data_IF_953360426910
#
_entry.id   IF_953360426910
#
_cell.length_a   1.000
_cell.length_b   1.000
_cell.length_c   1.000
_cell.angle_alpha   90.00
_cell.angle_beta   90.00
_cell.angle_gamma   90.00
#
_symmetry.space_group_name_H-M   'P 1'
#
loop_
_entity.id
_entity.type
_entity.pdbx_description
1 polymer ?
#
# COMPACT_ATOMS: atom_id res chain seq x y z
N UNK A 1 -3.88 -8.28 -10.99
CA UNK A 1 -3.17 -6.91 -10.57
C UNK A 1 -4.41 -6.14 -9.66
N UNK A 2 -5.16 -6.85 -8.20
CA UNK A 2 -5.52 -6.55 -7.46
C UNK A 2 -5.45 -5.44 -6.61
N UNK A 3 -5.57 -3.90 -7.66
CA UNK A 3 -6.66 -3.10 -7.26
C UNK A 3 -7.74 -3.57 -7.74
N UNK A 4 -9.02 -3.78 -6.55
CA UNK A 4 -10.29 -3.74 -6.49
C UNK A 4 -10.89 -2.61 -6.99
N UNK A 5 -11.42 -2.17 -8.24
CA UNK A 5 -12.22 -1.67 -8.86
C UNK A 5 -12.74 -0.75 -7.73
N UNK A 6 -13.49 -1.32 -6.71
CA UNK A 6 -14.01 -0.69 -5.58
C UNK A 6 -13.13 0.06 -4.50
N UNK A 7 -11.65 0.30 -4.26
CA UNK A 7 -10.93 0.72 -3.81
C UNK A 7 -10.46 1.85 -4.89
N UNK A 8 -11.03 2.25 -5.73
CA UNK A 8 -10.41 3.41 -6.74
C UNK A 8 -11.35 4.58 -6.63
N UNK A 9 -12.66 4.26 -5.69
CA UNK A 9 -13.41 5.09 -5.21
C UNK A 9 -12.89 6.16 -4.31
N UNK A 10 -11.83 5.69 -3.77
CA UNK A 10 -10.69 6.31 -2.85
C UNK A 10 -9.94 7.34 -3.19
N UNK A 11 -9.73 7.67 -4.57
CA UNK A 11 -9.12 7.95 -5.72
C UNK A 11 -9.43 9.15 -6.09
N UNK A 12 -9.28 10.13 -6.33
CA UNK A 12 -9.82 11.49 -7.84
C UNK A 12 -10.01 10.82 -9.25
N UNK A 13 -11.05 10.69 -9.53
CA UNK A 13 -11.61 10.57 -10.98
C UNK A 13 -10.29 11.08 -12.25
N UNK A 14 -9.59 12.46 -11.91
CA UNK A 14 -8.41 12.36 -13.23
C UNK A 14 -7.17 11.74 -12.72
N UNK A 15 -6.96 10.93 -11.60
CA UNK A 15 -6.44 9.91 -11.51
C UNK A 15 -6.47 8.64 -11.86
N UNK A 16 -7.98 8.04 -12.14
CA UNK A 16 -8.00 6.67 -12.53
C UNK A 16 -8.81 6.84 -13.53
N UNK A 17 -9.29 7.60 -14.56
CA UNK A 17 -9.98 7.72 -15.71
C UNK A 17 -9.23 7.01 -16.97
N UNK A 18 -7.50 7.46 -16.75
CA UNK A 18 -6.72 7.72 -17.83
C UNK A 18 -6.43 5.50 -17.29
N UNK A 19 -6.46 5.33 -16.52
CA UNK A 19 -6.39 3.85 -16.11
C UNK A 19 -6.68 2.41 -16.89
N UNK A 20 -7.61 2.26 -17.16
CA UNK A 20 -7.99 1.41 -18.27
C UNK A 20 -7.53 1.97 -19.93
N UNK A 21 -7.09 2.74 -20.07
CA UNK A 21 -6.82 2.98 -21.33
C UNK A 21 -5.19 2.78 -21.49
N UNK A 22 -4.52 3.25 -20.13
CA UNK A 22 -3.30 2.68 -20.57
C UNK A 22 -3.12 1.32 -19.82
N UNK A 23 -4.04 0.20 -18.80
CA UNK A 23 -3.92 -0.83 -18.99
C UNK A 23 -3.83 -1.57 -20.27
N UNK A 24 -4.79 -1.22 -21.26
CA UNK A 24 -5.46 -1.91 -22.44
C UNK A 24 -3.80 -1.81 -23.32
N UNK A 25 -2.99 -0.58 -23.58
CA UNK A 25 -1.86 -0.07 -24.03
C UNK A 25 -0.42 -0.83 -23.91
N UNK A 26 -0.44 -1.32 -22.33
CA UNK A 26 0.56 -1.89 -21.58
C UNK A 26 -0.18 -2.71 -21.31
N UNK A 27 -0.73 -3.53 -21.78
CA UNK A 27 -1.44 -5.03 -21.67
C UNK A 27 -1.92 -5.74 -22.94
N UNK A 28 -2.76 -5.06 -24.02
CA UNK A 28 -3.51 -5.71 -25.11
C UNK A 28 -2.39 -5.94 -25.92
N UNK A 29 -2.73 -6.73 -26.69
CA UNK A 29 -2.06 -7.47 -28.16
C UNK A 29 -1.15 -8.54 -27.35
N UNK A 30 -0.73 -8.73 -25.96
CA UNK A 30 -0.23 -9.65 -25.74
C UNK A 30 -0.48 -11.44 -26.35
N UNK A 31 0.49 -11.85 -26.76
CA UNK A 31 0.93 -13.27 -27.51
C UNK A 31 0.47 -14.23 -25.95
N UNK A 32 -0.06 -15.55 -26.30
CA UNK A 32 0.24 -16.54 -24.93
C UNK A 32 1.56 -16.82 -24.90
N UNK A 33 2.18 -16.77 -25.36
CA UNK A 33 4.23 -16.83 -24.83
C UNK A 33 4.10 -15.31 -24.01
N UNK A 34 3.62 -14.50 -24.55
CA UNK A 34 4.37 -13.22 -23.95
C UNK A 34 3.69 -13.12 -22.60
N UNK A 35 2.43 -13.55 -22.23
CA UNK A 35 1.75 -14.16 -20.88
C UNK A 35 2.28 -15.00 -19.91
N UNK A 36 2.68 -16.16 -20.81
CA UNK A 36 3.93 -17.51 -20.56
C UNK A 36 4.84 -16.75 -19.72
N UNK A 37 5.22 -15.64 -19.94
CA UNK A 37 6.66 -14.92 -19.80
C UNK A 37 6.61 -14.04 -18.78
N UNK A 38 5.60 -13.44 -18.31
CA UNK A 38 5.52 -12.53 -17.65
C UNK A 38 4.83 -13.09 -16.65
N UNK A 39 3.88 -14.11 -16.23
CA UNK A 39 3.84 -15.12 -15.08
C UNK A 39 4.80 -15.68 -14.67
N UNK A 40 5.72 -16.61 -15.27
CA UNK A 40 7.01 -16.85 -14.95
C UNK A 40 8.46 -16.11 -14.98
N UNK A 41 8.42 -14.64 -15.12
CA UNK A 41 9.00 -13.24 -13.80
C UNK A 41 8.51 -13.09 -12.96
N UNK A 42 7.11 -13.19 -12.71
CA UNK A 42 6.63 -12.75 -11.75
C UNK A 42 6.91 -14.22 -10.76
N UNK A 43 6.35 -15.10 -10.87
CA UNK A 43 7.32 -16.80 -10.24
C UNK A 43 8.38 -16.23 -9.65
N UNK A 44 9.64 -15.77 -10.60
CA UNK A 44 10.76 -15.46 -10.25
C UNK A 44 11.19 -14.50 -9.20
N UNK A 45 10.54 -13.22 -9.29
CA UNK A 45 10.64 -12.72 -8.28
C UNK A 45 9.87 -13.05 -6.94
N UNK A 46 9.03 -13.57 -7.02
CA UNK A 46 8.89 -14.50 -5.61
C UNK A 46 9.94 -15.11 -5.16
N UNK A 47 10.42 -16.18 -5.92
CA UNK A 47 11.53 -17.08 -5.38
C UNK A 47 12.76 -15.70 -5.21
N UNK A 48 13.09 -14.41 -5.92
CA UNK A 48 14.02 -14.21 -5.18
C UNK A 48 13.87 -13.50 -3.87
N UNK A 49 12.81 -12.70 -3.57
CA UNK A 49 12.49 -12.78 -2.56
C UNK A 49 12.74 -13.57 -1.30
N UNK A 50 11.96 -14.46 -1.67
CA UNK A 50 12.31 -16.10 -0.90
C UNK A 50 13.75 -16.60 -0.77
N UNK A 51 14.41 -15.98 -1.84
CA UNK A 51 15.95 -16.73 -1.58
C UNK A 51 16.92 -15.95 -0.90
N UNK A 52 16.55 -14.66 -0.84
CA UNK A 52 16.81 -13.33 -0.22
C UNK A 52 16.90 -13.14 1.27
N UNK A 53 15.37 -13.69 1.47
CA UNK A 53 15.11 -13.97 3.03
C UNK A 53 15.76 -15.06 3.90
N UNK A 54 15.89 -16.10 3.02
CA UNK A 54 16.36 -17.47 3.54
C UNK A 54 17.85 -16.92 3.70
N UNK A 55 18.40 -16.14 3.41
CA UNK A 55 19.71 -15.63 3.19
C UNK A 55 20.13 -14.63 4.43
N UNK A 56 18.97 -14.70 5.14
CA UNK A 56 19.10 -13.56 6.34
C UNK A 56 19.16 -11.75 5.63
N UNK A 57 18.66 -11.39 4.66
CA UNK A 57 18.64 -10.32 4.11
C UNK A 57 17.33 -9.80 5.00
N UNK A 58 17.84 -8.70 5.07
CA UNK A 58 16.59 -7.35 6.03
C UNK A 58 15.79 -6.87 4.68
N UNK A 59 14.37 -7.36 4.56
CA UNK A 59 12.70 -6.81 4.06
C UNK A 59 12.72 -5.67 4.62
N UNK A 60 12.07 -4.86 3.43
CA UNK A 60 10.98 -4.04 3.84
C UNK A 60 9.90 -3.94 2.70
N UNK A 61 9.00 -4.03 3.28
CA UNK A 61 7.59 -3.47 2.65
C UNK A 61 7.73 -2.61 1.58
N UNK A 62 7.40 -2.44 0.51
CA UNK A 62 7.25 -1.03 -0.13
C UNK A 62 6.15 -1.73 -1.27
N UNK A 63 5.25 -0.28 -1.55
CA UNK A 63 4.12 -1.16 -3.17
C UNK A 63 4.41 -0.25 -4.23
N UNK A 64 5.07 0.88 -4.25
CA UNK A 64 5.50 1.96 -5.35
C UNK A 64 4.14 2.52 -5.77
N UNK A 65 3.33 3.07 -4.19
CA UNK A 65 2.24 3.96 -4.80
C UNK A 65 2.51 5.22 -4.98
N UNK A 66 1.40 5.55 -6.04
CA UNK A 66 2.04 6.45 -6.97
C UNK A 66 1.81 6.16 -8.59
N UNK A 67 2.30 4.83 -8.55
CA UNK A 67 1.91 3.98 -9.29
C UNK A 67 0.78 3.45 -9.61
N UNK A 68 -0.13 3.56 -11.23
CA UNK A 68 -1.34 2.95 -11.75
C UNK A 68 -1.55 1.68 -10.91
N UNK A 69 -2.81 1.54 -10.79
CA UNK A 69 -3.35 0.11 -9.95
C UNK A 69 -3.00 -0.03 -8.61
N UNK A 70 -1.96 1.28 -8.07
CA UNK A 70 -1.97 0.62 -6.74
C UNK A 70 -2.46 1.50 -5.50
N UNK A 71 -3.39 1.45 -4.87
CA UNK A 71 -4.48 2.37 -4.06
C UNK A 71 -3.32 2.54 -2.86
N UNK A 72 -3.18 3.99 -2.53
CA UNK A 72 -2.18 4.28 -1.21
C UNK A 72 -2.81 3.34 -0.21
N UNK A 73 -2.45 3.02 0.84
CA UNK A 73 -3.03 2.21 2.25
C UNK A 73 -3.71 0.50 1.74
N UNK A 74 -4.63 0.59 0.86
CA UNK A 74 -4.93 -0.79 0.83
C UNK A 74 -3.67 -1.44 -0.50
N UNK A 75 -3.33 -0.95 -0.97
CA UNK A 75 -1.56 -1.53 -2.05
C UNK A 75 -1.09 -1.90 -1.05
N UNK A 76 -0.45 -1.81 0.31
CA UNK A 76 0.17 -2.22 1.55
C UNK A 76 -0.43 -3.77 1.85
N UNK A 77 -1.74 -3.46 1.91
CA UNK A 77 -1.77 -5.13 2.58
C UNK A 77 -1.98 -6.57 0.92
N UNK A 78 -1.93 -5.85 0.09
CA UNK A 78 -1.45 -6.94 -0.94
C UNK A 78 0.11 -7.42 -0.94
N UNK A 79 0.99 -6.27 -0.55
CA UNK A 79 2.36 -6.68 -0.88
C UNK A 79 2.52 -7.43 0.93
N UNK A 80 1.66 -7.11 1.52
CA UNK A 80 2.26 -7.96 3.11
C UNK A 80 2.09 -9.74 2.53
N UNK A 81 0.57 -9.73 2.15
CA UNK A 81 0.41 -11.25 0.95
C UNK A 81 1.42 -11.41 -0.18
N UNK A 82 1.68 -10.55 -0.83
CA UNK A 82 3.28 -11.19 -1.84
C UNK A 82 3.85 -11.48 -0.68
N UNK A 83 4.53 -10.81 0.17
CA UNK A 83 5.77 -11.68 1.28
C UNK A 83 5.15 -12.85 1.38
N UNK A 84 3.97 -13.42 2.06
CA UNK A 84 3.99 -14.39 2.33
C UNK A 84 3.86 -15.36 1.29
N UNK A 85 3.12 -15.11 0.14
CA UNK A 85 2.94 -15.81 -0.85
C UNK A 85 4.92 -15.76 -1.06
N UNK A 86 5.76 -14.96 -0.71
CA UNK A 86 7.07 -15.39 -1.60
C UNK A 86 7.88 -16.48 -0.13
N UNK A 87 6.83 -16.64 0.39
CA UNK A 87 7.63 -17.77 1.49
C UNK A 87 7.86 -17.00 3.09
N UNK A 88 7.41 -15.86 3.51
CA UNK A 88 7.68 -15.36 4.95
C UNK A 88 6.37 -15.68 5.79
N UNK A 89 6.60 -15.66 6.69
CA UNK A 89 5.62 -16.00 8.11
C UNK A 89 4.94 -14.52 8.07
N UNK A 90 3.23 -15.10 8.43
CA UNK A 90 2.59 -13.31 8.37
C UNK A 90 3.11 -12.55 9.71
N UNK A 91 3.89 -13.00 10.73
CA UNK A 91 5.08 -12.42 11.49
C UNK A 91 6.03 -11.66 10.71
N UNK A 92 6.44 -12.24 9.95
CA UNK A 92 7.84 -11.68 9.31
C UNK A 92 7.43 -10.97 8.12
N UNK A 93 6.34 -11.19 7.64
CA UNK A 93 5.52 -10.23 6.87
C UNK A 93 5.51 -8.59 7.22
N UNK A 94 4.36 -8.72 8.89
CA UNK A 94 4.09 -7.51 9.52
C UNK A 94 5.64 -7.03 10.07
N UNK A 95 6.88 -7.73 10.42
CA UNK A 95 7.76 -7.17 10.67
C UNK A 95 8.84 -6.06 9.26
N UNK A 96 8.31 -6.66 8.42
CA UNK A 96 8.79 -6.08 6.96
C UNK A 96 8.11 -4.76 6.96
N UNK A 97 6.61 -4.74 7.45
CA UNK A 97 5.95 -3.17 6.84
C UNK A 97 5.90 -2.79 8.57
N UNK A 98 6.86 -2.73 9.44
CA UNK A 98 6.96 -1.80 10.58
C UNK A 98 8.52 -1.84 11.09
N UNK A 99 8.84 -2.62 11.89
CA UNK A 99 10.41 -2.54 12.63
C UNK A 99 11.19 -2.41 11.90
N UNK A 100 11.54 -3.26 10.33
CA UNK A 100 12.40 -3.78 9.64
C UNK A 100 12.38 -2.40 8.42
N UNK A 101 11.00 -1.85 7.99
CA UNK A 101 11.18 -0.90 7.07
C UNK A 101 11.62 0.45 7.97
N UNK A 102 11.30 0.81 9.62
CA UNK A 102 11.92 1.21 10.31
C UNK A 102 13.16 1.95 10.20
N UNK A 103 14.12 0.48 10.63
CA UNK A 103 15.54 0.60 10.47
C UNK A 103 15.85 0.62 9.43
N UNK A 104 15.19 0.39 7.85
CA UNK A 104 15.70 0.58 6.50
C UNK A 104 15.53 2.00 6.85
N UNK A 105 14.89 2.74 6.98
CA UNK A 105 14.65 4.30 6.81
C UNK A 105 15.00 4.80 7.69
N UNK A 106 15.73 4.07 8.56
CA UNK A 106 16.78 5.56 9.76
C UNK A 106 15.34 5.78 10.62
N UNK A 107 14.73 5.57 10.81
CA UNK A 107 14.06 6.18 11.78
C UNK A 107 12.83 5.27 13.04
N UNK A 108 14.16 5.45 13.92
CA UNK A 108 14.16 4.92 15.51
C UNK A 108 13.17 5.19 16.45
N UNK A 109 12.48 5.92 15.83
CA UNK A 109 11.06 5.93 16.99
C UNK A 109 9.92 5.12 16.72
N UNK A 110 10.22 4.86 15.44
CA UNK A 110 8.59 3.98 15.17
C UNK A 110 8.91 2.47 14.83
N UNK A 111 7.38 2.14 14.08
CA UNK A 111 7.81 0.74 13.49
C UNK A 111 8.03 -0.53 15.00
N UNK A 112 7.56 0.05 15.99
CA UNK A 112 7.82 -0.95 17.31
C UNK A 112 7.25 -0.51 18.65
N UNK A 113 6.14 -1.58 19.25
CA UNK A 113 5.66 -0.99 20.66
C UNK A 113 6.18 -1.07 21.74
N UNK A 114 6.93 0.12 21.77
CA UNK A 114 7.87 0.03 23.15
C UNK A 114 7.79 1.20 24.13
N UNK A 115 8.14 1.44 25.06
CA UNK A 115 8.12 2.62 25.68
C UNK A 115 9.14 3.61 24.87
N UNK A 116 8.93 5.22 24.83
CA UNK A 116 9.97 6.04 23.94
C UNK A 116 10.07 6.27 22.51
N UNK A 117 8.59 4.96 22.28
CA UNK A 117 8.48 4.95 20.85
C UNK A 117 7.02 5.82 20.17
N UNK A 118 7.12 6.11 19.19
CA UNK A 118 5.59 7.16 18.53
C UNK A 118 4.40 6.26 18.78
N UNK A 119 3.95 6.61 19.45
CA UNK A 119 2.37 6.16 19.55
C UNK A 119 1.27 5.75 18.21
N UNK A 120 2.28 5.11 17.37
CA UNK A 120 0.90 4.78 16.18
C UNK A 120 1.07 3.20 16.48
N UNK A 121 -0.24 3.03 16.42
CA UNK A 121 -0.65 1.99 16.34
C UNK A 121 -1.95 1.19 15.43
N UNK A 122 -1.97 0.02 15.09
CA UNK A 122 -2.97 -0.23 14.18
C UNK A 122 -4.14 -1.45 14.52
N UNK A 123 -5.36 -1.68 15.19
CA UNK A 123 -5.98 -2.46 15.99
C UNK A 123 -6.89 -2.89 15.19
N UNK A 124 -6.72 -4.31 15.15
CA UNK A 124 -7.09 -5.40 14.51
C UNK A 124 -8.88 -6.14 14.83
N UNK A 125 -9.59 -6.47 14.72
CA UNK A 125 -10.91 -7.26 14.35
C UNK A 125 -10.33 -8.81 14.22
N UNK A 126 -9.55 -8.81 14.00
CA UNK A 126 -8.62 -10.36 13.96
C UNK A 126 -7.24 -10.36 13.77
N UNK A 127 -6.87 -11.72 14.27
CA UNK A 127 -5.52 -11.92 14.25
C UNK A 127 -4.77 -12.04 12.85
N UNK A 128 -3.85 -11.11 12.89
CA UNK A 128 -2.84 -11.36 11.46
C UNK A 128 -1.64 -12.57 11.20
N UNK A 129 -1.58 -13.44 12.60
CA UNK A 129 -0.80 -14.05 12.69
C UNK A 129 -1.21 -15.64 12.27
N UNK A 130 -2.78 -15.58 12.39
CA UNK A 130 -3.43 -16.48 11.93
C UNK A 130 -3.54 -16.40 10.04
N UNK A 131 -3.92 -15.77 9.76
CA UNK A 131 -3.73 -14.93 8.05
C UNK A 131 -3.78 -13.66 7.77
N UNK A 132 -2.47 -13.44 6.78
CA UNK A 132 -2.40 -11.98 6.43
C UNK A 132 -3.27 -10.88 5.82
N UNK A 133 -4.45 -11.61 5.61
CA UNK A 133 -5.70 -10.96 5.29
C UNK A 133 -6.64 -10.24 6.09
N UNK A 134 -6.16 -10.56 7.43
CA UNK A 134 -7.10 -10.03 8.87
C UNK A 134 -6.51 -8.51 8.80
N UNK A 135 -5.08 -8.06 8.28
CA UNK A 135 -4.98 -6.61 8.31
C UNK A 135 -5.40 -5.56 7.82
N UNK A 136 -6.49 -6.02 6.69
CA UNK A 136 -7.34 -5.46 6.39
C UNK A 136 -9.15 -5.40 7.53
N UNK A 137 -8.86 -5.76 8.52
CA UNK A 137 -10.02 -5.70 9.59
C UNK A 137 -10.13 -4.93 10.00
N UNK A 138 -9.70 -3.79 9.99
CA UNK A 138 -9.21 -2.87 11.10
C UNK A 138 -10.33 -2.43 11.83
N UNK A 139 -9.86 -2.12 13.07
CA UNK A 139 -10.97 -1.82 14.20
C UNK A 139 -10.91 -0.25 14.27
N UNK A 140 -9.88 0.19 14.40
CA UNK A 140 -9.30 1.81 14.49
C UNK A 140 -7.99 2.03 14.50
N UNK A 141 -7.01 2.88 14.42
CA UNK A 141 -5.65 3.46 14.64
C UNK A 141 -5.37 4.45 15.50
N UNK A 142 -4.33 4.65 15.95
CA UNK A 142 -3.85 5.50 17.07
C UNK A 142 -2.75 5.97 15.87
N UNK A 143 -2.71 7.32 16.05
CA UNK A 143 -2.04 8.50 15.01
C UNK A 143 -1.12 9.21 15.84
N UNK A 144 0.07 9.79 16.22
CA UNK A 144 0.77 10.06 16.79
C UNK A 144 0.18 10.46 18.31
N UNK A 145 -0.21 9.47 19.13
CA UNK A 145 -1.09 8.97 20.12
C UNK A 145 -2.60 9.97 20.30
N UNK A 146 -3.40 9.97 19.32
CA UNK A 146 -4.77 10.24 19.28
C UNK A 146 -5.42 8.94 18.19
N UNK A 147 -6.25 8.57 19.41
CA UNK A 147 -7.30 7.42 19.07
C UNK A 147 -8.31 7.95 17.71
N UNK A 148 -8.25 7.00 16.40
CA UNK A 148 -9.23 6.85 15.86
C UNK A 148 -10.07 5.98 15.79
N UNK A 149 -11.15 6.14 16.60
CA UNK A 149 -11.99 4.99 16.53
C UNK A 149 -12.90 4.77 15.35
N UNK A 150 -13.20 3.66 14.94
CA UNK A 150 -14.13 3.06 14.06
C UNK A 150 -15.16 3.57 13.18
N UNK A 151 -16.07 4.34 13.77
CA UNK A 151 -16.93 5.40 13.70
C UNK A 151 -16.34 6.74 12.83
N UNK A 152 -15.11 7.16 13.14
CA UNK A 152 -14.17 8.02 12.50
C UNK A 152 -13.47 7.69 11.76
N UNK A 153 -13.36 6.65 11.81
CA UNK A 153 -12.38 5.42 10.54
C UNK A 153 -13.10 5.60 9.46
N UNK A 154 -14.50 5.23 9.63
CA UNK A 154 -15.79 5.16 8.01
C UNK A 154 -15.91 6.59 8.05
N UNK A 155 -16.15 7.59 9.00
CA UNK A 155 -16.33 8.78 8.19
C UNK A 155 -14.84 9.28 7.63
N UNK A 156 -14.03 9.51 7.84
CA UNK A 156 -12.75 9.87 7.15
C UNK A 156 -12.81 9.06 5.40
N UNK A 157 -12.82 7.70 5.71
CA UNK A 157 -13.16 6.90 4.72
C UNK A 157 -13.84 7.58 3.52
N UNK A 158 -15.48 7.78 3.88
CA UNK A 158 -16.60 8.29 3.31
C UNK A 158 -16.05 9.75 2.78
N UNK A 159 -15.61 10.55 3.56
CA UNK A 159 -15.00 12.03 2.94
C UNK A 159 -13.90 11.81 1.63
N UNK A 160 -13.41 10.97 2.12
CA UNK A 160 -12.39 10.93 0.84
C UNK A 160 -13.23 10.41 -0.60
N UNK A 161 -13.92 9.25 -0.53
CA UNK A 161 -14.69 9.11 -1.61
C UNK A 161 -15.56 9.88 -1.63
N UNK A 162 -16.16 10.52 -0.93
CA UNK A 162 -16.99 12.51 -1.73
C UNK A 162 -16.27 13.03 -2.19
N UNK A 163 -14.44 13.76 -1.78
CA UNK A 163 -14.15 14.46 -2.40
C UNK A 163 -13.36 13.40 -3.83
N UNK A 164 -13.11 12.42 -3.76
CA UNK A 164 -12.50 11.57 -5.09
C UNK A 164 -13.37 12.46 -5.94
N UNK A 165 -14.73 11.96 -5.50
CA UNK A 165 -16.24 11.83 -6.67
C UNK A 165 -16.38 13.19 -6.90
N UNK A 166 -16.31 14.50 -6.48
CA UNK A 166 -16.34 15.94 -6.68
C UNK A 166 -15.65 15.96 -7.66
N UNK A 167 -16.18 17.60 -8.43
CA UNK A 167 -15.51 18.18 -9.38
C UNK A 167 -13.93 18.82 -9.10
N UNK A 168 -12.94 18.47 -10.10
CA UNK A 168 -11.32 18.60 -9.60
C UNK A 168 -11.38 20.58 -9.31
N UNK A 169 -11.43 20.57 -8.09
CA UNK A 169 -10.93 21.94 -8.05
C UNK A 169 -9.75 22.52 -8.79
N UNK A 170 -10.06 23.23 -9.48
CA UNK A 170 -8.71 23.93 -10.45
C UNK A 170 -7.74 24.82 -9.77
N UNK A 171 -7.94 24.93 -8.15
CA UNK A 171 -7.04 25.47 -6.84
C UNK A 171 -5.96 24.77 -7.11
N UNK A 172 -5.00 24.35 -7.56
CA UNK A 172 -3.81 23.48 -6.99
C UNK A 172 -2.93 23.57 -8.40
N UNK A 173 -3.50 24.51 -9.75
CA UNK A 173 -2.49 24.85 -10.82
C UNK A 173 -1.95 26.16 -10.43
N UNK A 174 -2.50 26.96 -9.76
CA UNK A 174 -2.39 28.35 -9.20
C UNK A 174 -0.52 28.45 -8.30
N UNK A 175 -0.34 27.47 -7.74
CA UNK A 175 0.88 27.97 -6.81
C UNK A 175 2.61 27.60 -7.71
N UNK A 176 2.26 27.25 -8.46
CA UNK A 176 3.64 26.62 -8.93
C UNK A 176 4.24 27.84 -9.95
N UNK A 177 3.54 28.67 -10.45
CA UNK A 177 4.05 30.00 -11.39
C UNK A 177 4.04 31.07 -11.00
N UNK A 178 4.01 31.00 -9.21
CA UNK A 178 4.74 32.66 -8.98
C UNK A 178 5.91 32.42 -8.16
N UNK A 179 7.05 31.33 -8.60
CA UNK A 179 7.97 31.50 -8.12
C UNK A 179 9.24 31.84 -8.72
N UNK A 180 9.09 32.78 -9.81
CA UNK A 180 9.83 32.79 -10.87
C UNK A 180 10.20 34.35 -11.45
N UNK A 181 10.53 35.54 -10.40
CA UNK A 181 10.77 36.73 -10.23
C UNK A 181 11.20 37.17 -9.49
N UNK A 182 12.13 37.34 -8.68
CA UNK A 182 12.96 37.98 -7.87
C UNK A 182 14.53 38.29 -8.21
#
# INVERSE_FOLDING_TARGET
>A
MPSRAEEWKYLPAWQTESWPEQLAALTGGRTPQQERQIRRIFAHRLRLVSELHGAGVRLAAGTDTGTGYLVPGFALHDELALLVAAGLTPAEALRAATRDAARTLGLPAVGTVARGQAADLLVLDAAPLRDIHNTRRIHGVVVDGRWIPPEERRRLLAASCSWSSGPASAATTRRLSSNETA
#
